data_IF_004913719478
#
_entry.id   IF_004913719478
#
_cell.length_a   1.000
_cell.length_b   1.000
_cell.length_c   1.000
_cell.angle_alpha   90.00
_cell.angle_beta   90.00
_cell.angle_gamma   90.00
#
_symmetry.space_group_name_H-M   'P 1'
#
loop_
_entity.id
_entity.type
_entity.pdbx_description
1 polymer ?
#
# COMPACT_ATOMS: atom_id res chain seq x y z
N UNK A 1 31.25 3.43 -4.06
CA UNK A 1 29.50 3.19 -5.04
C UNK A 1 28.82 4.40 -4.19
N UNK A 2 28.26 5.30 -4.87
CA UNK A 2 26.92 6.18 -4.09
C UNK A 2 25.77 5.64 -3.87
N UNK A 3 25.29 5.82 -2.98
CA UNK A 3 24.24 5.13 -2.19
C UNK A 3 22.78 5.82 -2.59
N UNK A 4 22.75 6.63 -3.63
CA UNK A 4 21.60 7.28 -4.12
C UNK A 4 20.36 6.67 -4.26
N UNK A 5 20.49 5.35 -4.87
CA UNK A 5 19.18 4.36 -5.68
C UNK A 5 19.32 3.24 -5.52
N UNK A 6 18.38 2.42 -5.40
CA UNK A 6 18.42 1.20 -5.54
C UNK A 6 19.08 0.08 -6.38
N UNK A 7 19.57 0.80 -7.44
CA UNK A 7 20.69 0.26 -8.29
C UNK A 7 22.14 -0.93 -7.88
N UNK A 8 22.41 0.21 -6.86
CA UNK A 8 23.67 -0.18 -6.03
C UNK A 8 23.67 -1.53 -5.37
N UNK A 9 22.21 -1.96 -5.26
CA UNK A 9 21.98 -3.19 -4.35
C UNK A 9 23.13 -4.44 -5.39
N UNK A 10 22.49 -4.55 -6.66
CA UNK A 10 22.36 -5.89 -7.52
C UNK A 10 24.06 -5.40 -8.10
N UNK A 11 24.36 -4.57 -7.97
CA UNK A 11 25.52 -4.14 -8.35
C UNK A 11 26.98 -4.62 -7.76
N UNK A 12 26.20 -4.27 -6.00
CA UNK A 12 27.04 -4.43 -4.99
C UNK A 12 27.54 -6.35 -5.07
N UNK A 13 26.13 -6.59 -5.19
CA UNK A 13 26.15 -7.80 -5.11
C UNK A 13 27.24 -8.42 -5.81
N UNK A 14 27.18 -8.54 -7.21
CA UNK A 14 27.89 -8.87 -8.06
C UNK A 14 29.29 -8.47 -7.68
N UNK A 15 29.86 -7.29 -7.56
CA UNK A 15 31.08 -7.29 -7.18
C UNK A 15 31.88 -7.82 -6.09
N UNK A 16 30.92 -7.73 -4.87
CA UNK A 16 31.43 -9.20 -3.63
C UNK A 16 31.21 -10.34 -3.93
N UNK A 17 30.62 -11.10 -4.87
CA UNK A 17 30.42 -12.40 -5.36
C UNK A 17 31.70 -12.59 -5.95
N UNK A 18 32.61 -11.76 -6.90
CA UNK A 18 33.63 -11.62 -7.37
C UNK A 18 34.97 -11.43 -7.03
N UNK A 19 34.56 -10.75 -5.94
CA UNK A 19 35.76 -10.60 -4.60
C UNK A 19 36.15 -9.12 -4.26
N UNK A 20 35.42 -8.61 -4.81
CA UNK A 20 36.01 -7.10 -5.12
C UNK A 20 35.66 -6.22 -3.32
N UNK A 21 36.59 -5.49 -3.06
CA UNK A 21 36.10 -5.00 -1.56
C UNK A 21 35.08 -3.72 -2.34
N UNK A 22 33.90 -3.60 -2.11
CA UNK A 22 32.77 -2.57 -2.20
C UNK A 22 32.71 -1.59 -1.50
N UNK A 23 33.07 -0.23 -1.39
CA UNK A 23 32.68 0.83 -0.82
C UNK A 23 31.32 1.62 -0.93
N UNK A 24 30.37 1.45 -0.49
CA UNK A 24 29.33 2.00 -0.36
C UNK A 24 29.66 3.50 0.74
N UNK A 25 29.55 4.83 -0.12
CA UNK A 25 29.17 5.89 0.17
C UNK A 25 28.27 6.94 0.52
N UNK A 26 27.87 6.90 1.63
CA UNK A 26 26.51 8.26 1.37
C UNK A 26 26.59 9.37 0.91
N UNK A 27 26.24 9.96 -0.16
CA UNK A 27 25.73 10.85 -1.20
C UNK A 27 25.78 12.29 -0.27
N UNK A 28 25.54 12.35 0.93
CA UNK A 28 25.64 13.78 1.80
C UNK A 28 26.94 13.85 2.20
N UNK A 29 27.76 13.14 1.64
CA UNK A 29 29.50 13.50 2.40
C UNK A 29 30.46 13.63 0.93
N UNK A 30 29.59 13.46 -0.18
CA UNK A 30 29.97 13.70 -1.85
C UNK A 30 29.13 14.81 -2.01
N UNK A 31 29.35 15.97 -1.23
CA UNK A 31 28.63 16.95 -2.02
C UNK A 31 28.83 17.40 -2.78
N UNK A 32 28.39 17.65 -3.84
CA UNK A 32 29.07 18.59 -5.10
C UNK A 32 28.89 19.94 -4.93
N UNK A 33 30.27 20.23 -5.99
CA UNK A 33 30.42 21.37 -6.40
C UNK A 33 29.41 21.82 -7.47
N UNK A 34 28.87 23.10 -7.27
CA UNK A 34 27.53 23.38 -8.36
C UNK A 34 28.64 23.90 -9.00
N UNK A 35 27.99 23.00 -10.61
CA UNK A 35 28.62 22.96 -11.92
C UNK A 35 28.59 21.84 -12.84
N UNK A 36 27.98 22.14 -14.15
CA UNK A 36 28.17 20.77 -15.31
C UNK A 36 28.46 19.44 -14.73
N UNK A 37 27.74 18.92 -14.05
CA UNK A 37 27.97 17.54 -13.82
C UNK A 37 27.70 16.49 -14.77
N UNK A 38 28.63 15.87 -14.80
CA UNK A 38 29.04 14.80 -15.96
C UNK A 38 29.02 13.44 -14.81
N UNK A 39 28.80 12.00 -15.38
CA UNK A 39 28.73 10.90 -14.35
C UNK A 39 30.19 10.60 -14.77
N UNK A 40 30.63 10.65 -15.84
CA UNK A 40 32.16 11.04 -15.73
C UNK A 40 33.33 11.72 -14.74
N UNK A 41 32.81 13.17 -14.34
CA UNK A 41 33.27 13.36 -13.97
C UNK A 41 33.45 13.44 -12.40
N UNK A 42 31.60 13.14 -11.97
CA UNK A 42 31.82 12.22 -11.29
C UNK A 42 32.12 11.08 -10.52
N UNK A 43 32.27 10.29 -11.21
CA UNK A 43 33.52 9.20 -11.38
C UNK A 43 34.52 9.20 -10.88
N UNK A 44 35.22 10.29 -11.81
CA UNK A 44 36.68 10.54 -11.53
C UNK A 44 36.64 11.69 -9.96
N UNK A 45 35.76 12.31 -9.35
CA UNK A 45 35.86 12.77 -8.65
C UNK A 45 35.57 11.72 -7.26
N UNK A 46 35.02 11.04 -7.03
CA UNK A 46 34.56 9.75 -6.41
C UNK A 46 35.75 9.03 -6.12
N UNK A 47 36.52 8.93 -7.60
CA UNK A 47 37.98 8.51 -7.22
C UNK A 47 39.58 9.00 -6.34
N UNK A 48 39.54 9.81 -6.67
CA UNK A 48 40.61 10.83 -5.96
C UNK A 48 40.23 10.93 -4.26
N UNK A 49 38.73 11.48 -3.96
CA UNK A 49 38.22 11.21 -2.84
C UNK A 49 38.27 9.81 -1.92
N UNK A 50 38.36 8.56 -2.66
CA UNK A 50 38.85 7.21 -2.06
C UNK A 50 39.92 6.85 -2.38
N UNK A 51 41.31 7.96 -3.02
CA UNK A 51 42.51 7.51 -3.24
C UNK A 51 42.83 8.35 -1.97
N UNK A 52 42.62 9.72 -1.90
CA UNK A 52 42.91 10.30 -0.53
C UNK A 52 42.18 9.69 1.03
N UNK A 53 41.34 8.44 0.76
CA UNK A 53 41.00 7.87 1.85
C UNK A 53 39.91 8.81 2.99
N UNK A 54 39.00 10.54 1.98
CA UNK A 54 38.91 10.84 2.65
C UNK A 54 37.14 10.48 2.78
N UNK A 55 36.44 9.23 2.28
CA UNK A 55 35.42 8.26 2.39
C UNK A 55 35.60 7.75 3.01
N UNK A 56 34.63 7.45 4.18
CA UNK A 56 34.51 6.51 5.02
C UNK A 56 32.94 5.85 4.39
N UNK A 57 33.28 4.37 4.37
CA UNK A 57 32.15 3.45 3.80
C UNK A 57 30.80 3.48 5.02
N UNK A 58 29.84 3.79 4.07
CA UNK A 58 28.47 3.28 4.97
C UNK A 58 28.35 1.99 5.35
N UNK A 59 28.17 2.15 6.67
CA UNK A 59 27.82 0.59 7.54
C UNK A 59 26.92 -0.19 6.68
N UNK A 60 27.12 -1.18 5.95
CA UNK A 60 26.17 -2.45 5.48
C UNK A 60 25.61 -3.82 6.36
N UNK A 61 25.10 -4.08 6.92
CA UNK A 61 24.62 -5.03 7.97
C UNK A 61 24.74 -6.29 6.86
N UNK A 62 25.46 -7.54 7.60
CA UNK A 62 25.32 -9.08 6.28
C UNK A 62 24.32 -9.24 5.62
N UNK A 63 24.38 -10.23 4.76
CA UNK A 63 23.69 -10.11 3.74
C UNK A 63 22.23 -10.80 4.21
N UNK A 64 22.83 -11.87 5.70
CA UNK A 64 21.02 -12.23 6.22
C UNK A 64 20.33 -11.10 6.99
N UNK A 65 21.04 -10.29 7.54
CA UNK A 65 20.22 -8.98 7.78
C UNK A 65 19.38 -8.31 7.12
N UNK A 66 19.99 -8.06 5.73
CA UNK A 66 19.41 -7.20 4.93
C UNK A 66 18.21 -7.78 4.43
N UNK A 67 18.48 -9.31 4.05
CA UNK A 67 17.14 -10.06 3.72
C UNK A 67 16.16 -10.15 4.35
N UNK A 68 16.49 -9.68 6.19
CA UNK A 68 15.25 -10.05 7.29
C UNK A 68 14.75 -8.45 7.25
N UNK A 69 15.93 -7.62 6.83
CA UNK A 69 14.85 -6.37 6.86
C UNK A 69 14.12 -5.95 5.56
N UNK A 70 14.54 -6.75 4.88
CA UNK A 70 13.75 -6.42 3.21
C UNK A 70 12.33 -7.29 3.92
N UNK A 71 12.27 -8.40 4.41
CA UNK A 71 10.92 -8.68 5.16
C UNK A 71 10.25 -8.01 5.78
N UNK A 72 10.99 -7.36 6.64
CA UNK A 72 10.13 -6.33 7.81
C UNK A 72 9.50 -5.37 7.03
N UNK A 73 10.17 -5.00 6.28
CA UNK A 73 9.44 -3.57 5.42
C UNK A 73 8.28 -3.64 4.81
N UNK A 74 8.57 -4.97 4.22
CA UNK A 74 7.52 -5.44 3.24
C UNK A 74 6.17 -5.49 4.09
N UNK A 75 6.41 -6.22 5.24
CA UNK A 75 5.07 -6.21 6.09
C UNK A 75 4.81 -5.54 6.89
N UNK A 76 5.39 -4.18 7.36
CA UNK A 76 5.45 -2.92 7.41
C UNK A 76 4.54 -2.25 7.17
N UNK A 77 4.62 -2.11 5.35
CA UNK A 77 4.39 -1.64 4.45
C UNK A 77 3.01 -2.31 4.21
N UNK A 78 2.79 -3.31 4.34
CA UNK A 78 1.54 -4.31 4.38
C UNK A 78 0.39 -3.53 5.34
N UNK A 79 1.02 -3.84 6.74
CA UNK A 79 0.19 -3.32 7.54
C UNK A 79 -0.26 -2.10 7.53
N UNK A 80 0.18 -1.12 7.11
CA UNK A 80 -0.01 -0.04 6.73
C UNK A 80 -0.61 0.07 5.87
N UNK A 81 -1.22 -0.51 4.51
CA UNK A 81 -1.90 -0.63 3.73
C UNK A 81 -3.19 -0.95 3.66
N UNK A 82 -2.79 -1.99 4.80
CA UNK A 82 -4.01 -2.92 5.43
C UNK A 82 -5.66 -1.94 5.91
N UNK A 83 -5.05 -0.73 6.12
CA UNK A 83 -6.17 0.47 6.53
C UNK A 83 -6.65 1.38 5.33
N UNK A 84 -5.67 1.48 4.55
CA UNK A 84 -6.04 2.42 3.36
C UNK A 84 -6.77 1.07 2.13
N UNK A 85 -6.76 0.18 2.05
CA UNK A 85 -7.32 -0.76 1.55
C UNK A 85 -8.92 -0.72 1.94
N UNK A 86 -9.15 -1.76 3.07
CA UNK A 86 -10.42 -1.21 4.01
C UNK A 86 -11.06 0.47 3.44
N UNK A 87 -10.19 0.92 3.70
CA UNK A 87 -11.14 2.39 3.06
C UNK A 87 -11.47 2.71 1.95
N UNK A 88 -10.57 2.43 0.67
CA UNK A 88 -10.62 2.14 -0.35
C UNK A 88 -12.14 1.57 -0.92
N UNK A 89 -12.29 0.06 -0.43
CA UNK A 89 -13.48 -1.03 -0.16
C UNK A 89 -14.90 0.06 0.13
N UNK A 90 -14.37 0.69 1.41
CA UNK A 90 -15.89 1.16 1.67
C UNK A 90 -15.94 2.11 0.94
N UNK A 91 -15.11 3.33 0.65
CA UNK A 91 -15.42 4.13 -0.60
C UNK A 91 -16.28 3.40 -1.48
N UNK A 92 -15.58 2.72 -2.30
CA UNK A 92 -16.64 1.85 -3.41
C UNK A 92 -17.98 1.64 -2.93
N UNK A 93 -18.11 0.93 -1.81
CA UNK A 93 -19.49 0.41 -1.45
C UNK A 93 -20.51 1.41 -1.56
N UNK A 94 -19.79 2.85 -1.01
CA UNK A 94 -20.73 4.27 -0.63
C UNK A 94 -20.65 4.37 -2.13
N UNK A 95 -19.89 4.51 -3.15
CA UNK A 95 -20.53 5.08 -4.57
C UNK A 95 -20.90 4.24 -5.17
N UNK A 96 -21.34 2.50 -4.93
CA UNK A 96 -22.48 2.11 -5.46
C UNK A 96 -23.47 2.24 -4.74
N UNK A 97 -24.20 3.26 -3.72
CA UNK A 97 -25.07 3.72 -2.81
C UNK A 97 -25.90 2.25 -2.36
N UNK A 98 -24.07 1.30 -1.36
CA UNK A 98 -24.27 0.34 -0.25
C UNK A 98 -24.09 0.93 0.58
N UNK A 99 -24.80 1.33 1.56
CA UNK A 99 -24.24 1.51 2.77
C UNK A 99 -24.01 0.59 3.95
N UNK A 100 -23.13 -0.24 3.44
CA UNK A 100 -22.55 -1.48 4.41
C UNK A 100 -21.88 -0.88 5.61
N UNK A 101 -21.17 0.52 5.52
CA UNK A 101 -20.24 1.11 6.33
C UNK A 101 -20.94 1.57 7.69
N UNK A 102 -22.37 1.42 7.56
CA UNK A 102 -23.08 1.98 9.04
C UNK A 102 -23.67 0.61 9.75
N UNK A 103 -23.40 -0.29 9.37
CA UNK A 103 -24.17 -1.41 9.96
C UNK A 103 -22.92 -2.60 10.36
N UNK A 104 -21.81 -2.62 9.59
CA UNK A 104 -20.86 -3.66 9.55
C UNK A 104 -19.63 -2.87 10.54
N UNK A 105 -19.71 -2.91 11.75
CA UNK A 105 -17.92 -2.70 12.11
C UNK A 105 -16.63 -2.61 11.34
N UNK A 106 -16.54 -3.88 10.83
CA UNK A 106 -15.53 -4.60 10.20
C UNK A 106 -15.74 -5.06 8.92
N UNK A 107 -15.39 -5.08 7.89
CA UNK A 107 -15.66 -5.64 6.38
C UNK A 107 -15.11 -6.67 6.23
N UNK A 108 -13.78 -6.38 6.88
CA UNK A 108 -12.56 -7.69 6.50
C UNK A 108 -12.69 -8.65 7.35
N UNK A 109 -13.94 -8.65 8.46
CA UNK A 109 -14.18 -10.21 8.92
C UNK A 109 -14.84 -11.12 7.91
N UNK A 110 -15.29 -12.49 8.41
CA UNK A 110 -16.12 -13.70 7.74
C UNK A 110 -17.20 -13.15 7.45
N UNK A 111 -18.08 -12.13 7.69
CA UNK A 111 -19.31 -12.04 7.29
C UNK A 111 -19.17 -10.93 6.57
N UNK A 112 -18.34 -10.09 6.53
CA UNK A 112 -18.51 -8.70 5.54
C UNK A 112 -17.80 -9.73 4.41
N UNK A 113 -16.55 -10.17 3.90
CA UNK A 113 -16.13 -11.24 3.40
C UNK A 113 -17.40 -11.52 2.58
N UNK A 114 -18.32 -12.54 3.03
CA UNK A 114 -19.25 -13.42 2.94
C UNK A 114 -20.17 -12.70 1.63
N UNK A 115 -20.65 -11.61 2.86
CA UNK A 115 -21.39 -10.69 1.95
C UNK A 115 -21.13 -9.55 0.67
N UNK A 116 -19.84 -9.23 0.90
CA UNK A 116 -19.30 -8.78 -0.69
C UNK A 116 -18.86 -9.55 -1.95
N UNK A 117 -18.46 -11.22 -1.33
CA UNK A 117 -18.51 -12.15 -2.37
C UNK A 117 -19.84 -11.92 -2.97
N UNK A 118 -20.63 -12.32 -2.29
CA UNK A 118 -22.06 -12.36 -2.66
C UNK A 118 -22.38 -11.02 -3.70
N UNK A 119 -22.28 -9.87 -3.43
CA UNK A 119 -22.78 -8.73 -3.98
C UNK A 119 -21.88 -8.79 -5.20
N UNK A 120 -20.85 -9.50 -5.07
CA UNK A 120 -19.85 -9.42 -6.56
C UNK A 120 -20.47 -10.50 -7.46
N UNK A 121 -20.56 -11.69 -7.12
CA UNK A 121 -21.17 -12.68 -7.23
C UNK A 121 -22.71 -12.32 -8.27
N UNK A 122 -23.47 -10.89 -8.21
CA UNK A 122 -24.47 -10.86 -8.57
C UNK A 122 -25.59 -10.57 -7.81
N UNK A 123 -25.47 -11.22 -6.33
CA UNK A 123 -26.48 -11.15 -5.35
C UNK A 123 -26.89 -9.61 -4.58
N UNK A 124 -28.11 -9.36 -5.27
CA UNK A 124 -28.59 -7.88 -4.45
C UNK A 124 -29.84 -8.08 -3.93
N UNK A 125 -30.37 -8.84 -3.56
CA UNK A 125 -31.43 -8.75 -2.51
C UNK A 125 -30.90 -8.65 -0.88
N UNK A 126 -32.00 -7.83 -0.38
CA UNK A 126 -31.11 -7.19 1.00
C UNK A 126 -31.73 -8.39 2.61
N UNK A 127 -32.63 -8.85 2.00
CA UNK A 127 -32.79 -10.09 2.75
C UNK A 127 -32.08 -11.26 2.60
N UNK A 128 -31.86 -12.07 1.02
CA UNK A 128 -31.08 -13.09 0.97
C UNK A 128 -29.66 -12.29 1.89
N UNK A 129 -29.03 -11.60 1.98
CA UNK A 129 -27.72 -10.39 2.41
C UNK A 129 -27.80 -10.33 3.75
N UNK A 130 -28.68 -10.11 4.28
CA UNK A 130 -28.85 -10.00 6.04
C UNK A 130 -29.02 -11.92 6.61
N UNK A 131 -29.38 -12.60 6.11
CA UNK A 131 -29.34 -13.91 6.15
C UNK A 131 -28.32 -14.57 6.16
N UNK A 132 -27.33 -13.81 5.25
CA UNK A 132 -25.87 -14.26 5.71
C UNK A 132 -24.72 -14.18 7.01
N UNK A 133 -25.70 -12.86 8.13
CA UNK A 133 -25.16 -12.81 8.76
C UNK A 133 -24.67 -13.96 9.67
N UNK A 134 -23.43 -13.69 10.36
CA UNK A 134 -22.98 -13.99 11.87
C UNK A 134 -23.14 -13.45 12.80
N UNK A 135 -23.50 -14.80 14.08
CA UNK A 135 -24.63 -14.35 15.55
C UNK A 135 -23.47 -13.49 16.47
N UNK A 136 -22.55 -12.86 15.83
CA UNK A 136 -21.34 -11.73 16.24
C UNK A 136 -21.70 -10.57 16.30
N UNK A 137 -22.59 -10.36 14.85
CA UNK A 137 -23.26 -8.79 14.42
C UNK A 137 -24.76 -8.51 15.33
N UNK A 138 -24.49 -7.74 16.36
CA UNK A 138 -25.46 -7.35 17.58
C UNK A 138 -26.54 -6.56 16.72
N UNK A 139 -25.96 -6.21 15.22
CA UNK A 139 -27.24 -5.14 14.53
C UNK A 139 -28.34 -5.79 13.92
N UNK A 140 -29.54 -5.69 13.72
CA UNK A 140 -30.69 -6.40 13.51
C UNK A 140 -30.42 -6.79 12.03
N UNK A 141 -31.53 -7.73 11.35
CA UNK A 141 -31.15 -7.86 9.94
C UNK A 141 -32.49 -7.23 9.79
N UNK A 142 -33.57 -6.63 9.77
CA UNK A 142 -33.97 -5.51 9.12
C UNK A 142 -32.99 -3.82 8.76
N UNK A 143 -32.06 -4.04 9.69
CA UNK A 143 -31.18 -2.38 9.62
C UNK A 143 -30.38 -2.88 8.58
N UNK A 144 -29.62 -4.22 8.59
CA UNK A 144 -28.83 -5.08 7.46
C UNK A 144 -29.51 -4.69 5.85
N UNK A 145 -31.29 -4.95 5.86
CA UNK A 145 -31.98 -5.20 4.86
C UNK A 145 -32.08 -3.79 4.69
N UNK A 146 -32.29 -2.58 5.76
CA UNK A 146 -32.48 -1.28 5.32
C UNK A 146 -31.29 -0.57 4.71
N UNK A 147 -30.20 -0.99 5.06
CA UNK A 147 -29.03 -0.25 4.37
C UNK A 147 -28.60 -0.66 3.24
N UNK A 148 -29.23 -1.81 2.92
CA UNK A 148 -28.85 -2.62 1.76
C UNK A 148 -30.09 -2.45 0.47
N UNK A 149 -30.67 -1.65 0.36
CA UNK A 149 -31.87 -1.01 0.11
C UNK A 149 -31.35 0.11 -0.68
N UNK A 150 -31.20 0.38 -1.71
CA UNK A 150 -30.60 1.47 -2.49
C UNK A 150 -31.54 3.05 -1.90
N UNK A 151 -30.74 3.60 -1.34
CA UNK A 151 -31.49 4.90 -0.55
C UNK A 151 -32.31 6.08 -2.44
N UNK A 152 -32.43 5.31 -3.22
CA UNK A 152 -32.62 6.12 -4.37
C UNK A 152 -34.10 5.63 -5.50
N UNK A 153 -34.84 4.89 -4.73
CA UNK A 153 -35.89 4.82 -6.01
C UNK A 153 -37.38 4.49 -5.49
N UNK A 154 -37.51 5.15 -3.92
CA UNK A 154 -39.43 5.33 -3.88
C UNK A 154 -39.37 6.63 -3.17
N UNK A 155 -38.80 7.45 -3.98
CA UNK A 155 -39.95 8.89 -3.02
C UNK A 155 -40.29 9.62 -4.28
N UNK A 156 -41.15 9.51 -5.03
CA UNK A 156 -42.41 10.42 -5.81
C UNK A 156 -42.01 11.63 -6.17
N UNK A 157 -41.60 11.48 -7.44
CA UNK A 157 -41.52 12.89 -8.00
C UNK A 157 -43.34 12.36 -8.73
N UNK A 158 -44.37 13.34 -7.77
CA UNK A 158 -45.48 13.60 -8.40
C UNK A 158 -45.27 14.54 -9.80
N UNK A 159 -45.38 13.74 -10.39
CA UNK A 159 -46.26 14.67 -11.92
C UNK A 159 -47.68 15.18 -11.75
N UNK A 160 -47.96 15.77 -10.60
CA UNK A 160 -49.22 16.45 -10.88
C UNK A 160 -49.27 17.14 -12.46
N UNK A 161 -50.14 16.94 -13.61
CA UNK A 161 -50.63 17.44 -14.30
C UNK A 161 -50.72 19.16 -14.34
N UNK A 162 -49.84 19.91 -14.64
CA UNK A 162 -50.14 21.43 -15.12
C UNK A 162 -51.08 21.47 -16.19
N UNK A 163 -52.06 21.95 -16.17
CA UNK A 163 -53.27 22.21 -17.48
C UNK A 163 -53.11 21.06 -18.24
#
# INVERSE_FOLDING_TARGET
MESTWVYWIALFELLESRGFTVLLVNARHVKNVSGRKSDVLDCQWQQQLMIYSLLRGAFRPSDEVCALRSLWRQREMLQKNQGRHLQHMQKALTQMNIQLSNVISNIAEETGEKILRAIVAGERDGQVLAAMKNVRIHVSEAEIAKSLQVTGASNTYSISPIN
#
